data_IF_915670095580
#
_entry.id   IF_915670095580
#
_cell.length_a   1.000
_cell.length_b   1.000
_cell.length_c   1.000
_cell.angle_alpha   90.00
_cell.angle_beta   90.00
_cell.angle_gamma   90.00
#
_symmetry.space_group_name_H-M   'P 1'
#
loop_
_entity.id
_entity.type
_entity.pdbx_description
1 polymer ?
#
# COMPACT_ATOMS: atom_id res chain seq x y z
N UNK A 1 -47.88 -18.15 55.93
CA UNK A 1 -47.41 -17.20 55.50
C UNK A 1 -47.16 -16.80 54.27
N UNK A 2 -47.69 -15.68 53.89
CA UNK A 2 -46.95 -15.32 52.55
C UNK A 2 -45.99 -14.33 52.21
N UNK A 3 -44.91 -14.74 51.55
CA UNK A 3 -44.33 -12.94 50.97
C UNK A 3 -44.27 -13.49 49.56
N UNK A 4 -45.18 -13.16 48.62
CA UNK A 4 -44.16 -12.21 47.30
C UNK A 4 -43.64 -11.61 47.04
N UNK A 5 -42.32 -12.09 46.51
CA UNK A 5 -41.56 -10.78 45.87
C UNK A 5 -40.98 -10.77 44.61
N UNK A 6 -41.38 -9.25 44.34
CA UNK A 6 -41.29 -8.97 42.82
C UNK A 6 -40.38 -9.22 42.12
N UNK A 7 -40.47 -9.56 40.47
CA UNK A 7 -39.54 -9.29 39.33
C UNK A 7 -38.67 -8.27 39.64
N UNK A 8 -37.49 -8.26 39.21
CA UNK A 8 -36.27 -7.35 38.79
C UNK A 8 -35.76 -7.89 37.32
N UNK A 9 -35.81 -7.41 36.43
CA UNK A 9 -35.04 -8.35 34.82
C UNK A 9 -33.73 -7.56 35.29
N UNK A 10 -32.61 -8.78 34.82
CA UNK A 10 -31.43 -8.59 34.82
C UNK A 10 -31.06 -7.96 33.54
N UNK A 11 -30.21 -6.86 33.49
CA UNK A 11 -30.09 -6.07 32.26
C UNK A 11 -29.30 -6.63 31.57
N UNK A 12 -29.62 -6.68 30.22
CA UNK A 12 -28.28 -6.68 29.04
C UNK A 12 -27.71 -5.79 29.23
N UNK A 13 -26.24 -5.76 29.88
CA UNK A 13 -25.06 -5.63 29.87
C UNK A 13 -24.09 -6.04 28.85
N UNK A 14 -23.99 -5.91 27.33
CA UNK A 14 -23.43 -5.99 26.54
C UNK A 14 -21.66 -5.21 27.21
N UNK A 15 -21.03 -6.37 27.26
CA UNK A 15 -20.03 -6.07 27.78
C UNK A 15 -18.96 -5.35 26.80
N UNK A 16 -18.78 -4.18 26.57
CA UNK A 16 -17.91 -3.47 25.18
C UNK A 16 -16.26 -3.77 25.82
N UNK A 17 -15.53 -4.90 24.78
CA UNK A 17 -14.71 -5.33 25.04
C UNK A 17 -15.00 -7.28 25.32
N UNK A 18 -14.88 -8.08 24.94
CA UNK A 18 -13.94 -9.52 24.43
C UNK A 18 -14.90 -10.47 23.85
N UNK A 19 -15.22 -10.97 22.33
CA UNK A 19 -15.16 -12.35 22.58
C UNK A 19 -14.71 -12.99 20.97
N UNK A 20 -13.70 -13.90 21.73
CA UNK A 20 -13.13 -14.72 20.55
C UNK A 20 -11.67 -14.17 20.37
N UNK A 21 -10.57 -14.10 21.43
CA UNK A 21 -9.38 -15.52 20.82
C UNK A 21 -8.09 -14.76 20.13
N UNK A 22 -8.39 -13.76 19.30
CA UNK A 22 -7.35 -13.73 18.29
C UNK A 22 -7.10 -11.87 18.74
N UNK A 23 -5.99 -11.55 18.46
CA UNK A 23 -5.86 -9.71 18.99
C UNK A 23 -6.76 -9.26 17.30
N UNK A 24 -7.34 -8.77 16.92
CA UNK A 24 -7.70 -7.97 15.92
C UNK A 24 -6.91 -6.85 15.78
N UNK A 25 -5.89 -6.91 15.02
CA UNK A 25 -5.03 -5.59 14.62
C UNK A 25 -5.11 -5.69 12.86
N UNK A 26 -6.19 -5.15 12.61
CA UNK A 26 -6.49 -4.39 11.13
C UNK A 26 -7.45 -3.73 10.72
N UNK A 27 -7.58 -2.70 11.58
CA UNK A 27 -8.76 -1.92 11.63
C UNK A 27 -8.24 0.01 11.86
N UNK A 28 -6.44 -0.03 11.84
CA UNK A 28 -6.33 1.29 11.67
C UNK A 28 -5.45 1.61 10.76
N UNK A 29 -5.35 1.57 9.70
CA UNK A 29 -4.67 2.36 9.11
C UNK A 29 -4.10 3.56 9.70
N UNK A 30 -2.61 3.90 10.24
CA UNK A 30 -2.14 5.00 10.63
C UNK A 30 -2.57 5.17 12.33
N UNK A 31 -1.75 4.91 13.05
CA UNK A 31 -1.97 5.63 14.57
C UNK A 31 -0.60 4.67 15.52
N UNK A 32 0.12 5.07 15.85
CA UNK A 32 0.41 6.18 17.05
C UNK A 32 1.86 6.23 17.57
N UNK A 33 2.89 7.33 17.80
CA UNK A 33 2.77 8.13 19.11
C UNK A 33 3.44 9.40 18.24
N UNK A 34 2.54 10.60 18.75
CA UNK A 34 3.39 11.76 19.36
C UNK A 34 3.39 12.25 21.03
N UNK A 35 4.43 12.43 21.59
CA UNK A 35 4.56 13.31 22.65
C UNK A 35 6.16 13.10 23.08
N UNK A 36 7.00 14.14 23.41
CA UNK A 36 6.40 15.73 23.67
C UNK A 36 7.74 16.23 23.66
N UNK A 37 7.72 17.44 23.12
CA UNK A 37 9.60 18.22 22.71
C UNK A 37 10.44 18.78 24.29
N UNK A 38 11.07 18.93 23.83
CA UNK A 38 12.16 20.31 24.40
C UNK A 38 13.07 20.55 23.78
N UNK A 39 13.00 21.69 23.07
CA UNK A 39 14.34 22.81 22.35
C UNK A 39 16.05 21.70 22.49
N UNK A 40 16.61 22.21 22.15
CA UNK A 40 18.03 22.53 22.36
C UNK A 40 18.89 22.76 21.09
N UNK A 41 19.61 23.91 20.74
CA UNK A 41 20.07 24.88 20.06
C UNK A 41 20.99 24.42 19.25
N UNK A 42 21.42 24.63 18.11
CA UNK A 42 22.35 25.13 16.73
C UNK A 42 23.77 24.08 17.73
N UNK A 43 24.11 23.23 16.36
CA UNK A 43 25.52 23.56 15.81
C UNK A 43 25.59 22.74 14.96
N UNK A 44 25.53 23.74 13.87
CA UNK A 44 26.30 22.78 12.36
C UNK A 44 25.03 22.27 11.60
N UNK A 45 24.59 22.76 10.60
CA UNK A 45 24.04 22.50 9.14
C UNK A 45 25.14 22.63 7.77
N UNK A 46 25.94 21.01 8.16
CA UNK A 46 26.68 20.46 7.04
C UNK A 46 25.63 19.85 6.35
N UNK A 47 26.04 20.97 5.22
CA UNK A 47 25.05 20.43 4.09
C UNK A 47 25.48 19.14 3.47
N UNK A 48 24.58 18.37 2.96
CA UNK A 48 25.11 16.87 2.22
C UNK A 48 25.57 17.08 1.32
N UNK A 49 26.79 16.83 0.51
CA UNK A 49 26.81 16.77 -1.17
C UNK A 49 25.34 16.27 -1.82
N UNK A 50 25.00 17.01 -2.41
CA UNK A 50 24.07 16.57 -3.12
C UNK A 50 23.95 15.92 -4.64
N UNK A 51 24.28 14.29 -4.62
CA UNK A 51 24.69 13.85 -5.16
C UNK A 51 23.61 14.17 -6.34
N UNK A 52 23.58 14.71 -7.69
CA UNK A 52 23.11 14.72 -9.16
C UNK A 52 22.02 13.97 -8.96
N UNK A 53 21.36 13.22 -8.60
CA UNK A 53 20.21 12.47 -9.32
C UNK A 53 19.49 12.77 -10.33
N UNK A 54 19.89 11.60 -11.32
CA UNK A 54 19.64 11.72 -13.25
C UNK A 54 18.21 11.79 -13.06
N UNK A 55 18.00 12.94 -13.58
CA UNK A 55 15.99 13.41 -13.77
C UNK A 55 16.11 12.23 -14.87
N UNK A 56 14.94 11.25 -14.36
CA UNK A 56 14.28 10.49 -15.49
C UNK A 56 13.97 11.06 -16.53
N UNK A 57 13.65 10.91 -17.53
CA UNK A 57 12.55 11.36 -18.67
C UNK A 57 11.74 11.01 -18.81
N UNK A 58 10.90 12.31 -18.78
CA UNK A 58 9.40 12.47 -18.92
C UNK A 58 9.23 11.07 -19.77
N UNK A 59 7.97 10.38 -19.08
CA UNK A 59 6.84 9.76 -20.15
C UNK A 59 5.62 10.31 -19.98
N UNK A 60 5.62 10.91 -21.50
CA UNK A 60 4.36 11.98 -21.56
C UNK A 60 3.36 11.10 -22.44
N UNK A 61 2.94 10.15 -22.68
CA UNK A 61 1.94 8.90 -23.08
C UNK A 61 1.65 7.39 -21.84
N UNK A 62 0.55 7.10 -22.17
CA UNK A 62 0.26 5.89 -21.01
C UNK A 62 0.64 4.51 -21.91
N UNK A 63 0.47 4.92 -22.99
CA UNK A 63 1.53 3.46 -23.79
C UNK A 63 2.98 3.50 -23.56
N UNK A 64 3.77 5.04 -23.50
CA UNK A 64 5.18 5.00 -22.60
C UNK A 64 5.03 4.49 -21.26
N UNK A 65 4.18 5.11 -20.60
CA UNK A 65 4.60 4.57 -19.55
C UNK A 65 4.23 2.33 -19.06
N UNK A 66 3.33 2.08 -19.89
CA UNK A 66 3.35 0.89 -19.89
C UNK A 66 4.34 0.31 -20.87
N UNK A 67 5.16 0.47 -21.84
CA UNK A 67 6.28 0.35 -22.43
C UNK A 67 7.35 0.14 -21.30
N UNK A 68 7.60 1.24 -20.85
CA UNK A 68 8.46 1.55 -20.03
C UNK A 68 8.89 0.76 -18.45
N UNK A 69 7.52 0.12 -17.93
CA UNK A 69 7.63 -0.28 -16.93
C UNK A 69 7.57 -2.14 -17.08
N UNK A 70 6.75 -2.55 -18.33
CA UNK A 70 7.06 -4.01 -18.57
C UNK A 70 7.78 -4.55 -18.43
N UNK A 71 9.15 -4.01 -19.19
CA UNK A 71 10.09 -5.04 -18.74
C UNK A 71 10.54 -5.45 -17.45
N UNK A 72 9.86 -4.86 -16.52
CA UNK A 72 10.48 -4.78 -15.03
C UNK A 72 9.22 -5.56 -14.28
N UNK A 73 8.07 -5.23 -14.95
CA UNK A 73 7.11 -5.89 -14.16
C UNK A 73 7.01 -7.71 -14.46
N UNK A 74 7.80 -8.02 -15.97
CA UNK A 74 8.01 -9.41 -16.46
C UNK A 74 8.82 -10.21 -15.87
N UNK A 75 9.97 -9.18 -15.64
CA UNK A 75 11.10 -9.76 -14.73
C UNK A 75 10.46 -10.41 -13.52
N UNK A 76 9.93 -9.70 -12.71
CA UNK A 76 9.22 -9.82 -11.39
C UNK A 76 8.04 -10.64 -11.73
N UNK A 77 7.47 -10.95 -12.67
CA UNK A 77 7.04 -12.05 -12.56
C UNK A 77 7.37 -13.38 -12.52
N UNK A 78 8.51 -13.65 -13.41
CA UNK A 78 8.76 -14.65 -13.44
C UNK A 78 10.31 -15.16 -11.91
N UNK A 79 10.25 -14.47 -11.41
CA UNK A 79 10.98 -13.90 -9.94
C UNK A 79 10.50 -14.36 -8.95
N UNK A 80 9.02 -13.71 -8.91
CA UNK A 80 8.37 -13.31 -7.54
C UNK A 80 6.69 -13.74 -7.61
N UNK A 81 6.77 -14.18 -9.28
CA UNK A 81 5.35 -14.98 -9.65
C UNK A 81 3.78 -13.94 -9.20
N UNK A 82 4.12 -13.06 -8.71
CA UNK A 82 3.11 -11.78 -9.10
C UNK A 82 3.29 -11.48 -10.61
N UNK A 83 1.69 -11.71 -11.04
CA UNK A 83 1.95 -11.24 -12.58
C UNK A 83 1.60 -10.02 -13.25
N UNK A 84 2.50 -9.81 -14.19
CA UNK A 84 3.13 -8.77 -15.03
C UNK A 84 1.47 -7.41 -15.14
N UNK A 85 0.39 -8.16 -15.43
CA UNK A 85 -0.47 -7.04 -15.71
C UNK A 85 -1.21 -6.96 -14.50
N UNK A 86 -0.69 -7.44 -12.93
CA UNK A 86 -0.89 -6.93 -12.19
C UNK A 86 -0.12 -5.84 -11.55
N UNK A 87 1.20 -5.89 -11.21
CA UNK A 87 1.86 -4.96 -11.29
C UNK A 87 2.09 -3.50 -11.64
N UNK A 88 1.64 -3.90 -12.95
CA UNK A 88 1.26 -2.95 -14.31
C UNK A 88 0.31 -1.78 -14.15
N UNK A 89 -1.15 -2.85 -13.54
CA UNK A 89 -2.16 -2.07 -13.51
C UNK A 89 -2.51 -1.37 -12.06
N UNK A 90 -1.52 -1.74 -11.11
CA UNK A 90 -1.16 -0.98 -9.61
C UNK A 90 -0.89 0.03 -10.14
N UNK A 91 0.58 -0.15 -10.84
CA UNK A 91 2.12 1.30 -11.09
C UNK A 91 0.69 2.29 -11.85
N UNK A 92 -0.13 1.90 -12.68
CA UNK A 92 -0.92 2.72 -13.51
C UNK A 92 -1.81 3.28 -11.94
N UNK A 93 -2.78 2.79 -11.54
CA UNK A 93 -3.96 3.36 -10.47
C UNK A 93 -2.73 4.21 -9.11
N UNK A 94 -2.04 3.57 -8.66
CA UNK A 94 -1.27 4.33 -7.76
C UNK A 94 -0.77 5.31 -7.94
N UNK A 95 0.01 5.35 -8.78
CA UNK A 95 1.21 6.52 -9.69
C UNK A 95 0.59 7.81 -10.52
N UNK A 96 -0.86 7.68 -10.81
CA UNK A 96 -1.40 8.24 -11.69
C UNK A 96 -0.61 8.19 -12.76
N UNK A 97 -0.17 7.26 -13.54
CA UNK A 97 0.05 7.42 -14.66
C UNK A 97 1.92 7.73 -15.22
N UNK A 98 2.61 7.77 -13.36
CA UNK A 98 3.34 8.30 -13.09
C UNK A 98 3.67 9.73 -12.73
N UNK A 99 2.51 10.17 -12.73
CA UNK A 99 2.70 11.71 -12.50
C UNK A 99 2.45 12.34 -11.18
N UNK A 100 2.40 11.30 -10.17
CA UNK A 100 2.23 11.71 -8.91
C UNK A 100 3.32 12.15 -8.15
N UNK A 101 2.81 13.44 -7.19
CA UNK A 101 4.05 14.08 -6.75
C UNK A 101 5.13 13.01 -5.93
N UNK A 102 4.99 11.47 -5.31
CA UNK A 102 5.65 10.66 -4.87
C UNK A 102 6.20 9.72 -5.83
N UNK A 103 5.61 9.42 -6.99
CA UNK A 103 6.13 8.60 -8.49
C UNK A 103 7.22 9.41 -9.16
N UNK A 104 7.14 10.91 -9.00
CA UNK A 104 8.02 11.39 -9.96
C UNK A 104 9.22 12.04 -8.90
N UNK A 105 9.04 12.82 -7.27
CA UNK A 105 9.90 13.11 -6.57
C UNK A 105 10.68 11.59 -5.53
N UNK A 106 9.71 10.62 -5.33
CA UNK A 106 10.69 9.48 -4.84
C UNK A 106 10.50 8.30 -5.69
N UNK A 107 10.39 7.99 -6.50
CA UNK A 107 10.06 7.30 -7.48
C UNK A 107 9.21 5.90 -7.29
N UNK A 108 8.39 6.40 -6.07
CA UNK A 108 7.42 5.23 -5.33
C UNK A 108 6.33 5.35 -6.13
N UNK A 109 6.23 4.24 -6.91
CA UNK A 109 4.69 4.10 -7.85
C UNK A 109 4.02 3.51 -6.55
N UNK A 110 3.79 3.14 -5.98
CA UNK A 110 2.68 1.74 -5.36
C UNK A 110 2.74 2.63 -3.82
N UNK A 111 2.51 3.90 -3.63
CA UNK A 111 2.76 4.54 -2.29
C UNK A 111 3.23 3.82 -1.23
N UNK A 112 4.36 3.28 -1.31
CA UNK A 112 4.47 2.42 0.00
C UNK A 112 5.26 3.34 1.02
N UNK A 113 4.67 3.39 2.05
CA UNK A 113 5.45 4.08 3.37
C UNK A 113 6.55 3.54 4.00
N UNK A 114 7.62 4.08 4.47
CA UNK A 114 8.97 3.96 4.53
C UNK A 114 8.98 3.85 6.52
N UNK A 115 9.43 2.70 6.87
CA UNK A 115 9.45 2.13 8.11
C UNK A 115 10.22 2.99 8.51
N UNK A 116 10.48 3.05 10.30
CA UNK A 116 11.72 4.16 10.89
C UNK A 116 13.08 3.84 10.47
N UNK A 117 13.72 2.75 9.91
CA UNK A 117 14.96 2.02 9.47
C UNK A 117 15.16 2.62 7.98
N UNK A 118 13.85 2.62 7.53
CA UNK A 118 14.51 2.49 5.98
C UNK A 118 14.38 4.45 5.59
N UNK A 119 15.15 4.57 4.31
CA UNK A 119 15.18 6.05 3.97
C UNK A 119 13.79 6.61 3.42
N UNK A 120 13.00 7.64 3.98
CA UNK A 120 11.88 7.77 3.71
C UNK A 120 11.80 9.51 3.56
N UNK A 121 10.77 10.11 2.53
CA UNK A 121 10.50 11.56 2.61
C UNK A 121 9.19 11.66 3.37
N UNK A 122 8.68 12.80 4.25
CA UNK A 122 7.72 12.96 4.58
C UNK A 122 6.87 13.99 3.27
N UNK A 123 6.03 13.78 3.17
CA UNK A 123 5.18 14.55 2.46
C UNK A 123 3.54 14.48 3.19
N UNK A 124 2.86 15.36 2.50
CA UNK A 124 1.25 15.88 2.91
C UNK A 124 0.79 14.69 1.72
N UNK A 125 -0.15 13.64 2.63
CA UNK A 125 -1.17 13.11 1.51
C UNK A 125 -2.45 12.98 2.09
N UNK A 126 -3.58 12.36 0.97
CA UNK A 126 -5.64 12.70 1.61
C UNK A 126 -5.12 10.93 1.92
N UNK A 127 -5.91 10.57 2.87
CA UNK A 127 -6.43 9.45 3.65
C UNK A 127 -7.57 9.32 3.85
N UNK A 128 -8.39 7.86 3.87
CA UNK A 128 -10.15 8.13 4.06
C UNK A 128 -9.85 7.36 5.15
N UNK A 129 -10.47 8.41 5.83
CA UNK A 129 -10.89 7.43 7.46
C UNK A 129 -12.05 8.49 8.04
N UNK A 130 -12.78 7.78 8.45
CA UNK A 130 -14.52 8.44 9.46
C UNK A 130 -15.21 9.03 8.60
N UNK A 131 -15.51 8.42 7.20
CA UNK A 131 -15.98 9.04 6.18
C UNK A 131 -15.50 10.32 5.30
N UNK A 132 -14.72 10.52 5.52
CA UNK A 132 -13.95 12.11 4.67
C UNK A 132 -12.74 11.67 4.37
N UNK A 133 -12.04 12.96 3.70
CA UNK A 133 -10.91 12.82 3.26
C UNK A 133 -9.98 13.84 4.04
N UNK A 134 -8.66 13.25 4.80
CA UNK A 134 -8.04 14.27 6.09
C UNK A 134 -6.43 14.22 4.89
N UNK A 135 -5.85 15.92 5.34
CA UNK A 135 -4.79 15.89 5.01
C UNK A 135 -4.07 15.51 6.03
N UNK A 136 -3.05 14.51 6.16
CA UNK A 136 -2.09 13.95 6.91
C UNK A 136 -0.65 13.76 6.55
N UNK A 137 0.56 14.21 7.02
CA UNK A 137 1.87 14.07 6.67
C UNK A 137 2.23 12.19 6.92
N UNK A 138 2.57 11.75 5.88
CA UNK A 138 3.06 10.34 6.10
C UNK A 138 4.41 9.98 5.67
N UNK A 139 5.66 9.09 6.44
CA UNK A 139 7.11 9.16 5.63
C UNK A 139 6.99 8.12 4.51
N UNK A 140 6.86 8.31 2.88
CA UNK A 140 7.03 7.79 2.23
C UNK A 140 8.49 7.11 1.51
N UNK A 141 8.69 5.79 0.91
CA UNK A 141 10.21 5.26 0.85
C UNK A 141 10.21 6.16 -0.19
N UNK A 142 12.24 6.20 -0.54
CA UNK A 142 12.57 7.17 -1.32
C UNK A 142 13.32 5.82 -2.20
N UNK A 143 12.90 5.76 -3.57
CA UNK A 143 13.92 4.52 -4.33
C UNK A 143 14.28 5.45 -5.28
N UNK A 144 15.54 4.31 -5.52
CA UNK A 144 16.31 4.95 -7.06
C UNK A 144 15.80 5.40 -7.86
N UNK A 145 15.11 4.52 -8.24
CA UNK A 145 14.74 4.04 -9.53
C UNK A 145 12.69 3.70 -9.85
N UNK A 146 12.09 3.69 -10.96
CA UNK A 146 10.96 2.80 -10.94
C UNK A 146 11.21 1.67 -10.65
N UNK A 147 12.37 0.98 -11.54
CA UNK A 147 12.32 0.00 -11.44
C UNK A 147 13.36 -0.52 -9.73
N UNK A 148 13.55 0.09 -9.34
CA UNK A 148 13.71 -0.56 -7.77
C UNK A 148 12.40 -0.07 -6.90
N UNK A 149 11.45 0.63 -7.18
CA UNK A 149 10.16 0.41 -6.72
C UNK A 149 9.15 -0.26 -7.22
N UNK A 150 8.99 -0.82 -8.44
CA UNK A 150 8.56 -2.45 -9.08
C UNK A 150 9.05 -3.85 -8.15
N UNK A 151 10.19 -3.97 -7.75
CA UNK A 151 11.15 -5.02 -7.12
C UNK A 151 10.68 -4.53 -5.69
N UNK A 152 10.38 -3.63 -5.06
CA UNK A 152 9.91 -3.10 -3.82
C UNK A 152 8.60 -4.03 -3.78
N UNK A 153 7.34 -3.67 -4.76
CA UNK A 153 6.20 -4.11 -4.92
C UNK A 153 6.12 -5.67 -4.58
N UNK A 154 7.08 -6.11 -5.99
CA UNK A 154 7.49 -7.71 -6.09
C UNK A 154 7.57 -8.43 -4.84
N UNK A 155 8.41 -7.64 -4.18
CA UNK A 155 8.82 -8.52 -2.92
C UNK A 155 8.20 -8.15 -1.90
N UNK A 156 6.95 -7.48 -1.78
CA UNK A 156 6.36 -6.89 -0.37
C UNK A 156 4.96 -7.91 -0.47
N UNK A 157 4.39 -8.36 -2.10
CA UNK A 157 3.85 -9.51 -2.21
C UNK A 157 4.01 -10.99 -2.54
N UNK A 158 5.90 -11.15 -2.51
CA UNK A 158 6.14 -12.59 -2.60
C UNK A 158 6.11 -13.00 -0.99
N UNK A 159 6.67 -12.02 -0.20
CA UNK A 159 7.18 -12.12 1.02
C UNK A 159 6.53 -11.72 2.00
N UNK A 160 4.98 -11.22 1.66
CA UNK A 160 4.13 -10.93 3.02
C UNK A 160 4.78 -9.33 4.06
N UNK A 161 4.36 -9.15 4.90
CA UNK A 161 4.20 -8.59 5.87
C UNK A 161 5.10 -9.08 7.12
N UNK A 162 5.79 -8.66 8.03
CA UNK A 162 6.76 -9.43 8.77
C UNK A 162 6.02 -9.90 9.92
N UNK A 163 4.93 -10.06 9.68
CA UNK A 163 3.55 -10.82 10.77
C UNK A 163 2.90 -11.91 10.56
N UNK A 164 3.23 -11.82 8.77
CA UNK A 164 2.37 -13.02 7.91
C UNK A 164 3.18 -12.83 6.57
N UNK A 165 3.76 -14.09 7.02
CA UNK A 165 5.12 -14.16 5.39
C UNK A 165 4.35 -14.42 3.92
N UNK A 166 2.40 -15.03 4.09
CA UNK A 166 1.91 -15.76 3.24
C UNK A 166 0.88 -15.11 3.42
N UNK A 167 0.69 -13.63 3.90
CA UNK A 167 -0.34 -12.66 3.51
C UNK A 167 -0.67 -12.73 2.10
N UNK A 168 -0.04 -12.55 1.70
CA UNK A 168 -0.14 -12.65 -0.51
C UNK A 168 -0.57 -13.92 -1.03
N UNK A 169 -0.10 -15.20 -0.53
CA UNK A 169 0.59 -16.23 -1.26
C UNK A 169 -0.68 -16.54 -1.85
N UNK A 170 -1.86 -15.87 -1.76
CA UNK A 170 -3.09 -16.50 -3.09
C UNK A 170 -3.03 -15.23 -4.35
N UNK A 171 -2.65 -14.09 -3.93
CA UNK A 171 -2.08 -13.10 -4.98
C UNK A 171 -0.90 -13.94 -6.26
N UNK A 172 0.02 -14.49 -5.59
CA UNK A 172 1.47 -14.59 -6.33
C UNK A 172 0.54 -16.09 -6.97
N UNK A 173 -0.03 -16.88 -6.22
CA UNK A 173 -0.43 -18.20 -6.94
C UNK A 173 -1.84 -18.25 -7.91
N UNK A 174 -2.34 -17.72 -7.63
CA UNK A 174 -3.67 -16.82 -8.81
C UNK A 174 -2.69 -17.15 -10.53
N UNK A 175 -3.44 -17.89 -11.15
CA UNK A 175 -3.34 -18.24 -12.74
C UNK A 175 -3.67 -17.00 -13.49
N UNK A 176 -4.59 -15.87 -13.25
CA UNK A 176 -5.41 -15.20 -13.93
C UNK A 176 -5.34 -13.68 -13.15
N UNK A 177 -5.18 -12.75 -13.63
CA UNK A 177 -5.26 -11.53 -13.32
C UNK A 177 -6.87 -11.38 -12.40
N UNK A 178 -7.53 -11.69 -12.28
CA UNK A 178 -9.00 -11.47 -12.15
C UNK A 178 -8.83 -12.02 -10.93
N UNK A 179 -8.28 -13.58 -10.79
CA UNK A 179 -8.02 -14.06 -9.07
C UNK A 179 -7.19 -13.02 -8.50
N UNK A 180 -6.04 -13.19 -8.75
CA UNK A 180 -5.15 -12.32 -8.01
C UNK A 180 -5.37 -10.69 -7.97
N UNK A 181 -6.38 -10.13 -8.64
CA UNK A 181 -7.41 -8.77 -8.30
C UNK A 181 -8.16 -8.99 -7.19
N UNK A 182 -8.59 -9.87 -7.10
CA UNK A 182 -9.57 -10.22 -6.02
C UNK A 182 -8.84 -11.05 -4.38
N UNK A 183 -7.60 -11.66 -5.12
CA UNK A 183 -6.95 -12.14 -3.63
C UNK A 183 -6.27 -10.29 -3.05
N UNK A 184 -6.43 -9.64 -3.89
CA UNK A 184 -5.13 -8.33 -3.23
C UNK A 184 -6.86 -7.74 -2.15
N UNK A 185 -7.65 -7.78 -3.03
CA UNK A 185 -8.76 -7.24 -1.80
C UNK A 185 -9.16 -8.20 -0.42
N UNK A 186 -9.62 -8.92 -0.80
CA UNK A 186 -8.91 -10.16 0.06
C UNK A 186 -8.26 -10.30 0.87
N UNK A 187 -6.62 -9.99 0.96
CA UNK A 187 -5.62 -9.88 1.51
C UNK A 187 -5.74 -8.73 2.27
N UNK A 188 -6.58 -7.52 2.21
CA UNK A 188 -6.71 -5.75 2.64
C UNK A 188 -5.51 -5.84 1.85
N UNK A 189 -5.41 -5.66 0.77
CA UNK A 189 -4.65 -4.61 0.58
C UNK A 189 -4.91 -3.19 0.07
N UNK A 190 -6.17 -3.06 -0.02
CA UNK A 190 -6.57 -1.67 -0.28
C UNK A 190 -7.97 -1.76 0.13
N UNK A 191 -8.49 -0.66 0.64
CA UNK A 191 -9.63 -0.36 1.64
C UNK A 191 -10.76 -0.05 0.86
N UNK A 192 -11.00 0.29 -0.74
CA UNK A 192 -11.36 0.17 -1.70
C UNK A 192 -12.86 -1.24 -1.92
N UNK A 193 -13.53 -1.13 -1.96
CA UNK A 193 -14.44 -2.51 -2.03
C UNK A 193 -14.46 -2.52 -3.90
N UNK A 194 -14.11 -1.31 -4.51
CA UNK A 194 -14.16 -1.45 -5.93
C UNK A 194 -12.31 -1.96 -6.57
N UNK A 195 -11.67 -2.42 -5.60
CA UNK A 195 -10.33 -2.06 -5.84
C UNK A 195 -9.82 -3.61 -7.26
N UNK A 196 -10.96 -4.34 -7.01
CA UNK A 196 -10.28 -5.50 -7.59
C UNK A 196 -10.75 -4.94 -9.30
N UNK A 197 -11.88 -4.71 -9.49
CA UNK A 197 -12.75 -4.13 -10.71
C UNK A 197 -11.67 -2.97 -11.11
N UNK A 198 -11.45 -1.97 -10.52
CA UNK A 198 -10.57 -1.24 -10.95
C UNK A 198 -9.13 -1.52 -11.53
N UNK A 199 -8.72 -2.63 -10.84
CA UNK A 199 -7.43 -3.09 -11.53
C UNK A 199 -7.87 -4.26 -13.10
N UNK A 200 -8.48 -4.80 -12.62
CA UNK A 200 -9.60 -5.38 -14.02
C UNK A 200 -9.81 -5.01 -15.10
N UNK A 201 -10.00 -3.81 -14.83
CA UNK A 201 -10.47 -2.63 -15.67
C UNK A 201 -9.44 -1.85 -16.62
N UNK A 202 -8.17 -1.48 -15.76
CA UNK A 202 -7.30 -1.40 -16.29
C UNK A 202 -6.65 -2.26 -17.15
N UNK A 203 -6.71 -3.68 -16.78
CA UNK A 203 -6.10 -4.86 -17.12
C UNK A 203 -6.57 -4.64 -19.08
N UNK A 204 -8.03 -4.98 -18.75
CA UNK A 204 -8.70 -4.95 -19.92
C UNK A 204 -8.40 -3.89 -21.32
N UNK A 205 -8.58 -2.67 -20.79
CA UNK A 205 -8.38 -1.21 -20.90
C UNK A 205 -7.56 -1.44 -22.34
N UNK A 206 -6.01 -1.54 -21.46
CA UNK A 206 -4.85 -1.48 -21.88
C UNK A 206 -4.08 -2.80 -22.35
N UNK A 207 -5.01 -4.04 -22.32
CA UNK A 207 -4.45 -4.87 -23.12
C UNK A 207 -3.40 -5.50 -22.19
N UNK A 208 -3.27 -5.46 -20.94
CA UNK A 208 -1.95 -5.86 -20.16
C UNK A 208 -1.58 -6.78 -19.64
N UNK A 209 -2.82 -7.92 -20.06
CA UNK A 209 -2.60 -9.39 -19.70
C UNK A 209 -1.63 -9.94 -21.01
N UNK A 210 -1.41 -9.27 -22.11
CA UNK A 210 -0.26 -9.82 -23.07
C UNK A 210 0.89 -9.79 -22.32
N UNK A 211 1.17 -8.72 -21.59
CA UNK A 211 2.68 -9.39 -20.60
C UNK A 211 2.56 -10.76 -19.47
N UNK A 212 1.31 -11.34 -19.41
CA UNK A 212 1.74 -12.39 -18.20
C UNK A 212 2.07 -13.37 -18.90
N UNK A 213 3.47 -13.76 -20.22
CA UNK A 213 3.86 -14.82 -20.85
C UNK A 213 4.89 -14.63 -19.95
#
# INVERSE_FOLDING_TARGET
MAFKIKRRAKGDTGGLLVHHGQPQWLNIFILICLIGGVVWLVKGHQSQPTTTAKAQPAVTTHAGFIKKLAPSAQRMQKKYHVLASISLSQAILESDWGKSTNATKNYNLFGVKATADEPGKLMMTKEYYDGAYHQVKQRFRVYSSWDASMVGHAKRLANGPSWDANHYQAVIQAKDYQTAAQALVTAGYATDPNYAQKLINIIQKYNLQRYDK
#
